data_IF_824772065677
#
_entry.id   IF_824772065677
#
_cell.length_a   1.000
_cell.length_b   1.000
_cell.length_c   1.000
_cell.angle_alpha   90.00
_cell.angle_beta   90.00
_cell.angle_gamma   90.00
#
_symmetry.space_group_name_H-M   'P 1'
#
loop_
_entity.id
_entity.type
_entity.pdbx_description
1 polymer ?
#
# COMPACT_ATOMS: atom_id res chain seq x y z
N UNK A 1 -31.04 23.66 -15.20
CA UNK A 1 -31.04 22.45 -15.01
C UNK A 1 -30.09 21.26 -15.33
N UNK A 2 -29.22 21.72 -14.68
CA UNK A 2 -27.81 20.93 -14.66
C UNK A 2 -27.35 20.18 -13.36
N UNK A 3 -28.15 20.29 -12.35
CA UNK A 3 -27.58 20.00 -11.12
C UNK A 3 -28.01 17.98 -10.88
N UNK A 4 -28.37 17.51 -11.47
CA UNK A 4 -28.37 16.29 -11.67
C UNK A 4 -27.43 15.09 -12.21
N UNK A 5 -26.53 15.02 -12.92
CA UNK A 5 -25.81 14.31 -12.91
C UNK A 5 -24.59 13.88 -12.47
N UNK A 6 -24.56 14.94 -11.47
CA UNK A 6 -23.33 13.83 -10.51
C UNK A 6 -23.41 13.63 -9.49
N UNK A 7 -24.75 13.36 -9.03
CA UNK A 7 -25.36 12.82 -7.92
C UNK A 7 -25.56 11.11 -8.05
N UNK A 8 -25.33 10.66 -9.22
CA UNK A 8 -25.69 9.74 -9.96
C UNK A 8 -24.86 9.39 -9.86
N UNK A 9 -23.56 9.39 -10.00
CA UNK A 9 -22.16 8.94 -10.36
C UNK A 9 -21.46 7.96 -9.39
N UNK A 10 -21.83 8.56 -7.85
CA UNK A 10 -21.41 8.03 -6.52
C UNK A 10 -21.86 7.58 -6.36
N UNK A 11 -23.50 7.35 -6.60
CA UNK A 11 -24.19 5.92 -6.00
C UNK A 11 -24.25 4.87 -6.31
N UNK A 12 -23.51 4.76 -8.12
CA UNK A 12 -23.05 3.46 -8.67
C UNK A 12 -21.67 2.24 -8.64
N UNK A 13 -20.77 3.20 -7.61
CA UNK A 13 -19.98 2.70 -7.36
C UNK A 13 -19.89 1.68 -6.29
N UNK A 14 -20.81 1.61 -5.08
CA UNK A 14 -21.15 1.13 -4.30
C UNK A 14 -21.76 -0.33 -4.75
N UNK A 15 -22.09 -0.80 -5.90
CA UNK A 15 -22.59 -1.86 -6.30
C UNK A 15 -21.09 -2.91 -6.82
N UNK A 16 -20.26 -2.76 -6.70
CA UNK A 16 -19.38 -3.57 -7.32
C UNK A 16 -18.48 -4.02 -6.23
N UNK A 17 -19.10 -5.44 -5.44
CA UNK A 17 -18.64 -6.39 -4.86
C UNK A 17 -17.20 -7.12 -5.81
N UNK A 18 -16.40 -6.26 -6.28
CA UNK A 18 -15.21 -7.45 -6.77
C UNK A 18 -14.65 -7.51 -5.30
N UNK A 19 -14.72 -9.10 -4.72
CA UNK A 19 -14.18 -9.62 -4.00
C UNK A 19 -12.57 -9.63 -4.88
N UNK A 20 -11.90 -8.41 -4.82
CA UNK A 20 -10.46 -8.65 -4.80
C UNK A 20 -9.90 -9.34 -3.65
N UNK A 21 -9.25 -10.49 -4.13
CA UNK A 21 -8.46 -11.54 -2.79
C UNK A 21 -7.51 -10.52 -2.22
N UNK A 22 -7.60 -10.41 -1.07
CA UNK A 22 -6.85 -9.49 -0.29
C UNK A 22 -5.13 -9.81 -0.80
N UNK A 23 -4.43 -9.07 -1.43
CA UNK A 23 -3.00 -9.38 -1.79
C UNK A 23 -2.52 -8.36 -0.47
N UNK A 24 -1.97 -9.30 0.65
CA UNK A 24 -0.89 -9.14 2.05
C UNK A 24 -0.11 -8.42 1.36
N UNK A 25 -0.13 -7.02 0.97
CA UNK A 25 0.53 -5.83 0.48
C UNK A 25 1.12 -5.05 1.69
N UNK A 26 2.50 -5.10 2.23
CA UNK A 26 3.02 -4.80 3.11
C UNK A 26 2.81 -3.30 3.50
N UNK A 27 1.99 -2.91 3.85
CA UNK A 27 1.81 -1.96 4.77
C UNK A 27 3.32 -1.52 5.77
N UNK A 28 3.80 -0.30 4.92
CA UNK A 28 4.91 0.15 5.47
C UNK A 28 4.95 1.16 6.53
N UNK A 29 4.09 1.59 6.61
CA UNK A 29 3.36 2.80 7.11
C UNK A 29 4.27 3.96 7.03
N UNK A 30 4.41 4.24 5.71
CA UNK A 30 5.28 5.67 5.10
C UNK A 30 4.74 6.72 5.08
N UNK A 31 5.71 7.99 5.29
CA UNK A 31 4.87 8.98 4.78
C UNK A 31 5.35 8.99 3.78
N UNK A 32 4.34 10.59 2.78
CA UNK A 32 4.84 10.74 1.29
C UNK A 32 3.85 12.51 1.29
N UNK A 33 5.47 13.05 0.96
CA UNK A 33 5.12 14.12 0.65
C UNK A 33 3.93 14.26 -1.07
N UNK A 34 3.26 15.34 -1.46
CA UNK A 34 2.60 15.27 -2.67
C UNK A 34 2.42 16.82 -2.97
N UNK A 35 3.35 17.54 -3.75
CA UNK A 35 3.27 18.32 -4.59
C UNK A 35 2.25 18.03 -5.91
N UNK A 36 1.51 19.01 -6.61
CA UNK A 36 0.75 18.92 -7.41
C UNK A 36 0.02 19.75 -7.78
N UNK A 37 -0.48 19.97 -9.08
CA UNK A 37 -1.49 20.50 -9.53
C UNK A 37 -3.18 20.26 -9.48
N UNK A 38 -3.81 21.37 -9.77
CA UNK A 38 -5.25 21.45 -9.59
C UNK A 38 -6.02 21.78 -10.45
N UNK A 39 -7.13 21.73 -11.12
CA UNK A 39 -8.01 22.48 -12.32
C UNK A 39 -9.17 22.71 -11.06
N UNK A 40 -10.10 23.69 -10.90
CA UNK A 40 -10.65 24.00 -10.31
C UNK A 40 -11.96 24.18 -11.16
N UNK A 41 -12.95 23.54 -11.40
CA UNK A 41 -14.21 24.08 -11.84
C UNK A 41 -15.38 24.52 -10.38
N UNK A 42 -15.52 25.85 -10.84
CA UNK A 42 -16.35 26.61 -9.65
C UNK A 42 -17.79 26.24 -9.61
N UNK A 43 -18.27 26.76 -8.28
CA UNK A 43 -19.77 26.52 -8.43
C UNK A 43 -20.20 27.58 -9.40
N UNK A 44 -21.73 27.30 -10.28
CA UNK A 44 -22.41 28.65 -10.90
C UNK A 44 -22.69 30.25 -9.85
N UNK A 45 -22.96 29.41 -8.72
CA UNK A 45 -23.36 30.81 -8.47
C UNK A 45 -21.94 32.02 -8.05
N UNK A 46 -21.11 31.45 -8.58
CA UNK A 46 -19.60 32.24 -8.12
C UNK A 46 -19.85 32.83 -9.60
N UNK A 47 -20.28 32.98 -10.60
CA UNK A 47 -19.92 33.29 -11.58
C UNK A 47 -18.50 33.64 -12.04
N UNK A 48 -17.99 32.35 -12.27
CA UNK A 48 -16.25 32.68 -12.16
C UNK A 48 -16.32 31.42 -13.24
N UNK A 49 -15.03 31.94 -14.18
CA UNK A 49 -14.30 30.90 -14.82
C UNK A 49 -14.57 29.59 -13.99
N UNK A 50 -14.37 28.09 -15.17
CA UNK A 50 -13.99 27.03 -14.97
C UNK A 50 -12.86 26.70 -15.54
N UNK A 51 -12.35 25.56 -15.35
CA UNK A 51 -10.82 25.29 -15.71
C UNK A 51 -9.69 25.86 -15.40
N UNK A 52 -9.98 26.61 -14.51
CA UNK A 52 -8.68 27.38 -13.78
C UNK A 52 -7.51 26.44 -12.68
N UNK A 53 -6.24 26.80 -13.18
CA UNK A 53 -4.64 25.78 -12.57
C UNK A 53 -4.51 26.90 -11.23
N UNK A 54 -4.95 25.64 -10.22
CA UNK A 54 -3.42 26.24 -9.39
C UNK A 54 -3.05 24.96 -8.85
N UNK A 55 -2.20 25.12 -7.48
CA UNK A 55 -1.26 24.32 -6.65
C UNK A 55 -1.54 23.98 -5.46
N UNK A 56 -1.04 22.71 -5.05
CA UNK A 56 -1.62 22.25 -3.81
C UNK A 56 0.02 21.40 -3.17
N UNK A 57 0.05 21.41 -2.14
CA UNK A 57 1.35 20.06 -1.28
C UNK A 57 0.17 19.79 -0.09
N UNK A 58 0.44 17.89 -0.25
CA UNK A 58 0.11 17.37 0.75
C UNK A 58 0.73 16.84 1.64
N UNK A 59 0.92 16.32 2.58
CA UNK A 59 2.00 15.47 3.47
C UNK A 59 1.07 14.25 4.34
N UNK A 60 0.85 13.57 3.60
CA UNK A 60 0.23 11.67 3.80
C UNK A 60 1.36 10.85 4.51
N UNK A 61 0.27 9.79 5.29
CA UNK A 61 0.79 9.07 6.27
C UNK A 61 0.25 7.72 6.11
N UNK A 62 0.41 6.56 5.55
CA UNK A 62 0.37 5.17 5.71
C UNK A 62 0.18 4.96 7.44
N UNK A 63 -1.30 4.71 7.46
CA UNK A 63 -2.12 4.48 8.91
C UNK A 63 -2.26 2.56 9.03
N UNK A 64 -2.61 2.05 8.08
CA UNK A 64 -2.63 1.11 7.85
C UNK A 64 -3.35 0.50 6.77
N UNK A 65 -3.09 -0.88 6.12
CA UNK A 65 -3.45 -1.41 5.44
C UNK A 65 -4.65 -0.68 4.45
N UNK A 66 -5.36 -0.50 4.63
CA UNK A 66 -6.62 0.34 3.87
C UNK A 66 -6.27 1.98 4.48
N UNK A 67 -5.94 2.37 5.48
CA UNK A 67 -6.51 4.09 6.02
C UNK A 67 -4.76 4.35 5.35
N UNK A 68 -4.86 5.82 4.90
CA UNK A 68 -4.36 6.61 4.72
C UNK A 68 -4.55 8.21 5.06
N UNK A 69 -4.21 9.31 6.08
CA UNK A 69 -4.02 10.38 6.51
C UNK A 69 -3.48 11.00 5.42
N UNK A 70 -3.98 12.36 4.96
CA UNK A 70 -3.66 13.74 4.09
C UNK A 70 -3.60 14.98 4.55
N UNK A 71 -2.68 15.65 5.27
CA UNK A 71 -2.83 17.00 5.61
C UNK A 71 -2.36 18.27 4.49
N UNK A 72 -3.13 19.17 3.97
CA UNK A 72 -2.82 19.21 2.66
C UNK A 72 -3.38 21.08 2.84
N UNK A 73 -2.36 21.71 1.77
CA UNK A 73 -2.53 23.26 1.95
C UNK A 73 -3.31 22.98 -0.01
N UNK A 74 -3.83 23.94 -0.22
CA UNK A 74 -4.36 24.59 -1.65
C UNK A 74 -4.54 25.94 -1.64
N UNK A 75 -3.78 26.15 -3.13
CA UNK A 75 -4.68 27.26 -3.82
C UNK A 75 -5.03 27.90 -5.15
N UNK A 76 -6.51 28.27 -5.48
CA UNK A 76 -6.61 28.18 -6.42
C UNK A 76 -6.86 29.71 -6.88
N UNK A 77 -6.87 30.05 -8.08
CA UNK A 77 -8.17 31.27 -8.69
C UNK A 77 -8.64 31.11 -9.81
N UNK A 78 -9.77 32.01 -10.10
CA UNK A 78 -10.72 31.77 -10.82
C UNK A 78 -10.65 32.92 -11.38
N UNK A 79 -10.97 33.62 -12.85
CA UNK A 79 -11.42 35.02 -13.48
C UNK A 79 -12.95 34.71 -13.26
N UNK A 80 -13.59 35.96 -13.88
CA UNK A 80 -14.58 36.68 -13.39
C UNK A 80 -15.56 36.06 -14.52
N UNK A 81 -16.46 35.46 -14.70
CA UNK A 81 -17.35 35.15 -16.00
C UNK A 81 -18.02 36.29 -16.48
N UNK A 82 -17.64 36.88 -17.46
CA UNK A 82 -17.69 38.49 -17.61
C UNK A 82 -17.47 38.32 -18.73
N UNK A 83 -18.34 38.26 -19.75
CA UNK A 83 -18.34 38.79 -21.08
C UNK A 83 -18.61 40.27 -21.65
N UNK A 84 -18.51 41.28 -20.59
CA UNK A 84 -18.62 42.44 -21.27
C UNK A 84 -17.42 43.20 -19.82
N UNK A 85 -16.58 42.71 -18.67
CA UNK A 85 -15.79 43.06 -18.05
C UNK A 85 -14.45 41.65 -17.66
N UNK A 86 -13.62 42.66 -17.60
CA UNK A 86 -12.22 41.81 -17.67
C UNK A 86 -11.48 42.58 -16.13
N UNK A 87 -10.95 41.54 -15.36
CA UNK A 87 -10.04 41.64 -14.21
C UNK A 87 -10.58 41.51 -12.81
N UNK A 88 -11.69 41.01 -12.51
CA UNK A 88 -12.33 40.67 -11.19
C UNK A 88 -11.57 39.08 -11.17
N UNK A 89 -11.42 38.51 -10.15
CA UNK A 89 -10.87 37.08 -9.50
C UNK A 89 -11.60 36.65 -8.06
N UNK A 90 -11.79 35.77 -8.39
CA UNK A 90 -12.37 34.49 -7.19
C UNK A 90 -10.63 33.65 -6.77
N UNK A 91 -10.68 33.61 -5.32
CA UNK A 91 -9.48 33.43 -5.03
C UNK A 91 -10.28 31.89 -3.72
N UNK A 92 -9.43 31.07 -3.66
CA UNK A 92 -9.85 30.05 -2.92
C UNK A 92 -8.76 29.48 -2.15
N UNK A 93 -8.52 29.48 -0.45
CA UNK A 93 -7.13 28.49 0.03
C UNK A 93 -7.61 28.08 0.56
N UNK A 94 -7.51 26.76 0.36
CA UNK A 94 -7.73 25.32 1.52
C UNK A 94 -6.65 24.65 2.26
N UNK A 95 -7.00 24.82 3.63
CA UNK A 95 -6.21 24.22 4.48
C UNK A 95 -7.23 22.84 5.30
N UNK A 96 -7.07 21.49 4.85
CA UNK A 96 -7.93 20.30 5.28
C UNK A 96 -6.75 18.99 5.69
N UNK A 97 -7.50 18.57 6.44
CA UNK A 97 -7.33 16.62 6.84
C UNK A 97 -8.30 16.07 5.87
N UNK A 98 -7.72 14.92 5.35
CA UNK A 98 -8.63 14.00 4.27
C UNK A 98 -7.91 12.34 5.00
N UNK A 99 -9.54 12.09 5.00
CA UNK A 99 -9.16 10.19 5.32
C UNK A 99 -9.35 9.77 3.92
N UNK A 100 -8.53 8.93 3.18
CA UNK A 100 -8.28 7.82 2.59
C UNK A 100 -8.54 6.40 2.55
N UNK A 101 -9.54 5.49 2.25
CA UNK A 101 -9.66 4.48 2.12
C UNK A 101 -9.45 3.47 0.87
N UNK A 102 -8.07 3.26 1.04
CA UNK A 102 -7.37 2.54 0.28
C UNK A 102 -8.17 1.03 -0.41
N UNK A 103 -8.36 0.65 -1.40
CA UNK A 103 -8.91 -0.38 -1.58
C UNK A 103 -8.05 -1.76 -2.23
N UNK A 104 -6.79 -1.12 -2.41
CA UNK A 104 -5.43 -2.18 -2.68
C UNK A 104 -3.78 -1.09 -2.10
N UNK A 105 -3.00 -1.99 -1.71
CA UNK A 105 -1.63 -1.49 -1.83
C UNK A 105 -0.52 -1.89 -2.97
N UNK A 106 -1.34 -2.72 -3.70
CA UNK A 106 0.03 -2.69 -4.97
C UNK A 106 0.05 -1.33 -5.92
N UNK A 107 0.81 -1.82 -6.83
CA UNK A 107 1.32 -0.55 -7.48
C UNK A 107 -0.11 0.25 -7.64
N UNK A 108 -1.26 0.01 -8.27
CA UNK A 108 -2.28 0.73 -8.69
C UNK A 108 -3.29 0.44 -7.41
N UNK A 109 -3.55 1.42 -6.66
CA UNK A 109 -4.30 2.13 -5.34
C UNK A 109 -5.11 2.76 -5.70
N UNK A 110 -6.40 2.27 -6.10
CA UNK A 110 -7.98 3.26 -5.95
C UNK A 110 -7.86 3.31 -4.73
N UNK A 111 -8.69 4.73 -4.35
CA UNK A 111 -9.32 5.18 -3.26
C UNK A 111 -11.01 5.72 -3.33
N UNK A 112 -11.24 5.85 -1.93
CA UNK A 112 -12.38 7.27 -1.80
C UNK A 112 -11.65 7.96 -0.39
N UNK A 113 -11.67 9.40 -0.63
CA UNK A 113 -11.48 10.24 0.57
C UNK A 113 -12.81 11.03 1.40
N UNK A 114 -12.64 11.37 1.91
CA UNK A 114 -13.80 12.28 2.88
C UNK A 114 -12.22 13.46 3.47
N UNK A 115 -12.79 14.66 4.05
CA UNK A 115 -12.13 15.41 4.68
C UNK A 115 -12.98 16.29 5.14
N UNK A 116 -12.28 17.40 6.08
CA UNK A 116 -12.86 18.18 6.58
C UNK A 116 -11.37 19.35 6.69
N UNK A 117 -12.31 20.87 6.88
CA UNK A 117 -10.72 21.92 7.10
C UNK A 117 -11.27 23.16 7.13
N UNK A 118 -10.61 23.95 6.46
CA UNK A 118 -10.46 25.51 6.70
C UNK A 118 -10.66 26.02 4.85
N UNK A 119 -11.88 26.53 4.57
CA UNK A 119 -11.77 27.76 3.53
C UNK A 119 -11.42 28.95 3.41
N UNK A 120 -10.37 29.74 3.13
CA UNK A 120 -10.29 30.91 2.56
C UNK A 120 -10.94 31.15 0.94
N UNK A 121 -11.97 32.18 1.31
CA UNK A 121 -12.64 32.74 0.16
C UNK A 121 -12.76 33.73 -0.02
N UNK A 122 -11.80 34.64 -1.43
CA UNK A 122 -11.96 35.89 -1.51
C UNK A 122 -12.56 36.18 -3.03
N UNK A 123 -13.50 36.88 -3.12
CA UNK A 123 -14.01 37.55 -4.09
C UNK A 123 -13.96 38.71 -4.55
N UNK A 124 -13.29 39.68 -5.70
CA UNK A 124 -13.03 41.18 -5.94
C UNK A 124 -13.13 41.05 -7.41
N UNK A 125 -15.08 40.85 -7.93
CA UNK A 125 -14.86 41.42 -9.24
C UNK A 125 -15.00 43.00 -9.66
N UNK A 126 -14.27 43.22 -11.16
CA UNK A 126 -14.87 44.11 -11.49
C UNK A 126 -16.20 44.69 -12.10
N UNK A 127 -16.54 43.93 -12.48
CA UNK A 127 -17.77 44.15 -13.66
C UNK A 127 -19.20 43.77 -12.90
N UNK A 128 -19.39 43.54 -11.79
CA UNK A 128 -20.79 43.92 -10.95
C UNK A 128 -20.37 44.71 -9.88
N UNK A 129 -20.81 46.22 -10.01
CA UNK A 129 -20.35 47.06 -9.27
C UNK A 129 -20.36 46.56 -7.41
N UNK A 130 -19.26 46.48 -6.77
CA UNK A 130 -18.78 46.48 -5.35
C UNK A 130 -18.95 44.55 -4.89
N UNK A 131 -19.17 43.80 -5.79
CA UNK A 131 -19.23 42.57 -5.73
C UNK A 131 -18.14 42.27 -5.47
N UNK A 132 -17.54 42.36 -3.84
CA UNK A 132 -16.45 41.92 -3.43
C UNK A 132 -16.64 41.07 -1.85
N UNK A 133 -16.17 40.57 -1.15
CA UNK A 133 -15.95 40.08 -0.01
C UNK A 133 -15.03 39.05 0.25
N UNK A 134 -14.85 38.68 1.53
CA UNK A 134 -13.69 37.38 1.59
C UNK A 134 -14.12 36.93 3.19
N UNK A 135 -14.41 35.27 3.33
CA UNK A 135 -14.82 35.20 3.92
C UNK A 135 -13.85 33.58 4.41
N UNK A 136 -13.66 33.27 5.42
CA UNK A 136 -13.10 32.01 6.16
C UNK A 136 -14.16 30.88 6.62
N UNK A 137 -14.11 29.68 6.21
CA UNK A 137 -15.08 28.88 6.64
C UNK A 137 -14.92 27.42 7.01
N UNK A 138 -15.26 26.90 8.06
CA UNK A 138 -15.21 25.46 7.66
C UNK A 138 -15.55 24.66 6.20
N UNK A 139 -14.78 23.91 5.70
CA UNK A 139 -14.78 22.94 4.50
C UNK A 139 -15.23 21.70 4.74
N UNK A 140 -16.20 20.91 3.92
CA UNK A 140 -16.19 19.38 3.98
C UNK A 140 -15.99 18.61 2.67
N UNK A 141 -15.33 17.98 2.54
CA UNK A 141 -15.02 17.46 0.80
C UNK A 141 -14.75 15.70 0.92
N UNK A 142 -15.42 15.41 -0.23
CA UNK A 142 -15.33 13.82 -0.76
C UNK A 142 -14.73 13.71 -1.92
N UNK A 143 -14.71 12.17 -2.09
CA UNK A 143 -13.87 12.18 -3.97
C UNK A 143 -13.29 10.83 -4.26
N UNK A 144 -12.59 10.63 -4.91
CA UNK A 144 -12.26 9.43 -5.54
C UNK A 144 -11.62 9.74 -6.16
N UNK A 145 -9.81 8.83 -6.25
CA UNK A 145 -9.00 8.68 -7.31
C UNK A 145 -7.98 7.52 -6.94
N UNK A 146 -6.79 7.55 -7.44
CA UNK A 146 -5.76 6.59 -7.49
C UNK A 146 -4.37 7.24 -7.41
N UNK A 147 -3.82 6.13 -6.69
CA UNK A 147 -2.22 6.03 -6.66
C UNK A 147 -1.76 5.31 -7.55
N UNK A 148 -0.42 5.67 -8.24
CA UNK A 148 0.07 4.59 -9.25
C UNK A 148 1.46 4.82 -8.86
N UNK A 149 2.58 3.97 -8.15
CA UNK A 149 3.74 3.45 -7.79
C UNK A 149 4.83 3.07 -8.53
N UNK A 150 5.68 3.65 -9.24
CA UNK A 150 6.44 3.68 -10.31
C UNK A 150 7.35 2.57 -9.90
N UNK A 151 7.81 2.79 -8.21
CA UNK A 151 9.14 2.54 -7.25
C UNK A 151 8.32 2.58 -6.26
N UNK A 152 9.07 2.12 -5.00
CA UNK A 152 8.64 1.99 -3.73
C UNK A 152 8.53 3.42 -3.30
N UNK A 153 9.10 4.53 -3.78
CA UNK A 153 9.27 5.86 -3.09
C UNK A 153 8.72 6.93 -4.26
N UNK A 154 8.52 6.40 -5.37
CA UNK A 154 8.16 7.61 -6.83
C UNK A 154 6.71 7.03 -7.03
N UNK A 155 5.86 8.00 -6.93
CA UNK A 155 4.75 7.42 -7.70
C UNK A 155 3.97 8.75 -8.25
N UNK A 156 2.76 8.70 -8.53
CA UNK A 156 1.57 9.92 -9.00
C UNK A 156 0.25 9.40 -8.51
N UNK A 157 -0.17 10.58 -7.96
CA UNK A 157 -1.77 10.53 -7.29
C UNK A 157 -2.29 10.85 -8.31
N UNK A 158 -3.83 11.01 -8.35
CA UNK A 158 -4.73 11.50 -9.61
C UNK A 158 -6.22 11.69 -8.37
N UNK A 159 -6.82 12.80 -8.56
CA UNK A 159 -8.13 12.55 -7.44
C UNK A 159 -9.09 13.32 -7.88
N UNK A 160 -10.28 13.36 -8.02
CA UNK A 160 -11.16 14.10 -8.09
C UNK A 160 -12.45 14.38 -7.42
N UNK A 161 -12.41 15.38 -6.64
CA UNK A 161 -13.15 15.67 -5.60
C UNK A 161 -14.17 16.87 -5.67
N UNK A 162 -15.17 17.18 -4.63
CA UNK A 162 -16.32 18.06 -4.40
C UNK A 162 -15.61 18.44 -3.29
N UNK A 163 -15.28 20.17 -3.06
CA UNK A 163 -15.58 20.83 -1.82
C UNK A 163 -16.29 22.08 -1.35
N UNK A 164 -17.03 21.73 -0.34
CA UNK A 164 -18.24 22.75 -0.51
C UNK A 164 -17.91 23.67 1.08
N UNK A 165 -17.65 24.67 0.54
CA UNK A 165 -17.62 26.01 1.89
C UNK A 165 -18.22 27.09 1.88
N UNK A 166 -18.04 28.16 2.58
CA UNK A 166 -19.05 29.13 2.41
C UNK A 166 -18.44 30.33 1.45
N UNK A 167 -18.92 31.22 0.74
CA UNK A 167 -18.38 32.21 0.44
C UNK A 167 -19.37 33.22 0.91
N UNK A 168 -18.35 34.76 0.60
CA UNK A 168 -19.17 36.07 1.42
C UNK A 168 -18.74 36.70 0.11
N UNK A 169 -20.31 37.74 -0.12
CA UNK A 169 -20.11 38.34 -0.92
C UNK A 169 -21.12 39.56 -1.07
N UNK A 170 -21.09 41.03 -1.52
CA UNK A 170 -21.90 42.26 -1.42
C UNK A 170 -22.79 42.37 -2.40
N UNK A 171 -23.55 43.13 -2.81
CA UNK A 171 -24.12 43.57 -3.65
C UNK A 171 -24.43 42.62 -4.92
N UNK A 172 -25.08 41.84 -4.68
CA UNK A 172 -26.43 41.08 -5.93
C UNK A 172 -25.60 39.65 -6.24
N UNK A 173 -24.52 39.73 -5.58
CA UNK A 173 -24.01 38.55 -6.40
C UNK A 173 -24.37 36.61 -6.24
N UNK A 174 -25.07 36.98 -4.66
CA UNK A 174 -25.87 36.00 -4.20
C UNK A 174 -27.42 36.43 -4.26
N UNK A 175 -27.68 37.27 -3.93
CA UNK A 175 -28.91 38.02 -3.62
C UNK A 175 -29.06 39.29 -4.59
N UNK A 176 -30.61 39.28 -5.44
CA UNK A 176 -30.91 40.57 -5.73
C UNK A 176 -30.96 42.17 -4.89
N UNK A 177 -30.49 41.63 -3.28
CA UNK A 177 -30.87 42.59 -2.35
C UNK A 177 -29.67 43.42 -2.21
N UNK A 178 -29.30 44.64 -1.93
CA UNK A 178 -28.56 45.97 -1.39
C UNK A 178 -27.90 44.45 0.02
N UNK A 179 -26.56 44.17 0.19
CA UNK A 179 -26.21 44.08 1.16
C UNK A 179 -24.95 42.51 1.10
N UNK A 180 -24.11 42.35 2.17
CA UNK A 180 -23.94 41.02 2.11
C UNK A 180 -24.18 39.71 2.72
N UNK A 181 -24.32 38.85 1.90
CA UNK A 181 -24.77 37.49 2.04
C UNK A 181 -24.04 36.38 2.11
N UNK A 182 -23.71 35.77 2.98
CA UNK A 182 -23.18 33.73 2.98
C UNK A 182 -24.42 33.04 1.71
N UNK A 183 -23.58 32.34 1.37
CA UNK A 183 -23.80 31.29 0.34
C UNK A 183 -22.61 30.07 0.58
N UNK A 184 -23.53 28.68 0.53
CA UNK A 184 -22.53 27.29 0.52
C UNK A 184 -22.58 27.04 -1.33
N UNK A 185 -21.03 26.78 -1.01
CA UNK A 185 -20.68 27.01 -2.58
C UNK A 185 -19.76 25.63 -2.80
N UNK A 186 -20.37 24.82 -3.89
CA UNK A 186 -19.28 23.47 -4.22
C UNK A 186 -18.47 23.76 -5.32
N UNK A 187 -17.25 23.33 -5.40
CA UNK A 187 -16.08 23.73 -6.18
C UNK A 187 -15.87 21.96 -6.47
N UNK A 188 -15.79 21.68 -7.88
CA UNK A 188 -15.16 20.55 -8.11
C UNK A 188 -13.71 20.57 -8.52
N UNK A 189 -12.71 19.90 -7.71
CA UNK A 189 -11.34 19.67 -8.33
C UNK A 189 -10.95 18.64 -8.87
N UNK A 190 -10.16 18.94 -10.41
CA UNK A 190 -9.15 17.16 -10.73
C UNK A 190 -7.71 17.71 -10.38
N UNK A 191 -7.04 16.86 -9.28
CA UNK A 191 -5.86 16.86 -8.85
C UNK A 191 -5.14 15.93 -8.95
N UNK A 192 -3.83 16.27 -9.71
CA UNK A 192 -2.54 15.51 -10.57
C UNK A 192 -1.23 15.93 -9.16
N UNK A 193 -0.70 14.75 -8.29
CA UNK A 193 0.63 15.32 -7.89
C UNK A 193 1.37 14.11 -7.68
N UNK A 194 2.71 14.22 -7.84
CA UNK A 194 3.59 13.54 -7.42
C UNK A 194 4.06 12.67 -6.34
N UNK A 195 4.26 11.52 -5.92
CA UNK A 195 4.02 11.00 -4.44
C UNK A 195 5.50 10.79 -4.00
N UNK A 196 6.24 10.97 -3.05
CA UNK A 196 7.91 11.25 -2.82
C UNK A 196 7.33 10.56 -1.74
N UNK A 197 7.46 9.20 -1.19
CA UNK A 197 7.75 8.50 -0.09
C UNK A 197 9.09 8.26 0.80
N UNK A 198 9.27 8.89 1.62
CA UNK A 198 10.21 8.60 2.83
C UNK A 198 9.85 8.11 4.11
N UNK A 199 10.72 7.70 5.10
CA UNK A 199 10.13 7.36 6.47
C UNK A 199 9.62 6.01 6.46
N UNK A 200 9.72 5.20 5.62
CA UNK A 200 9.23 3.77 6.18
C UNK A 200 10.12 3.59 7.25
N UNK A 201 9.84 2.86 8.56
CA UNK A 201 10.77 2.16 8.80
C UNK A 201 11.91 1.34 8.12
N UNK A 202 13.05 1.49 8.34
CA UNK A 202 13.72 0.31 7.79
C UNK A 202 13.25 -1.09 8.80
N UNK A 203 13.00 -1.93 7.71
CA UNK A 203 12.94 -3.63 8.24
C UNK A 203 14.50 -3.57 8.87
N UNK A 204 14.25 -3.47 9.97
CA UNK A 204 15.37 -3.89 11.05
C UNK A 204 15.92 -5.68 10.39
N UNK A 205 17.02 -5.55 9.63
CA UNK A 205 17.17 -6.76 9.20
C UNK A 205 17.54 -7.30 10.22
N UNK A 206 16.76 -8.23 10.99
CA UNK A 206 16.97 -8.80 12.59
C UNK A 206 18.63 -8.87 12.44
N UNK A 207 19.17 -7.95 13.36
CA UNK A 207 20.60 -7.95 14.12
C UNK A 207 21.10 -9.86 13.59
N UNK A 208 21.71 -9.58 12.54
CA UNK A 208 22.25 -11.01 12.54
C UNK A 208 23.26 -10.83 13.30
N UNK A 209 22.87 -12.32 14.36
CA UNK A 209 23.28 -12.54 15.68
C UNK A 209 24.95 -12.27 15.89
N UNK A 210 25.46 -11.44 16.62
CA UNK A 210 26.79 -10.88 16.82
C UNK A 210 27.42 -12.26 16.44
N UNK A 211 28.52 -12.18 15.55
CA UNK A 211 29.55 -13.35 15.32
C UNK A 211 30.14 -14.18 17.19
N UNK A 212 30.08 -14.54 17.93
CA UNK A 212 30.11 -15.15 18.74
C UNK A 212 31.68 -14.89 19.33
N UNK A 213 32.31 -14.53 20.04
CA UNK A 213 33.52 -14.30 20.46
C UNK A 213 34.18 -15.64 19.59
N UNK A 214 35.35 -15.84 18.67
CA UNK A 214 36.15 -16.58 18.65
C UNK A 214 36.92 -16.49 19.47
N UNK A 215 36.42 -18.21 20.23
CA UNK A 215 37.27 -18.27 21.39
C UNK A 215 39.00 -18.79 20.99
N UNK A 216 39.91 -18.19 21.75
CA UNK A 216 41.07 -18.40 21.45
C UNK A 216 41.73 -19.47 21.11
N UNK A 217 42.75 -19.93 20.46
CA UNK A 217 43.32 -21.06 19.83
C UNK A 217 43.58 -21.94 21.09
N UNK A 218 42.66 -23.12 21.35
CA UNK A 218 43.20 -23.89 22.82
C UNK A 218 44.74 -24.42 22.14
N UNK A 219 45.32 -24.61 23.11
CA UNK A 219 46.57 -25.51 22.89
C UNK A 219 46.61 -26.95 22.65
N UNK A 220 47.58 -27.33 21.66
CA UNK A 220 47.52 -28.22 20.65
C UNK A 220 47.20 -29.88 21.97
N UNK A 221 46.56 -30.72 21.92
CA UNK A 221 46.19 -31.95 22.98
C UNK A 221 47.74 -32.74 22.40
N UNK A 222 48.33 -33.30 23.90
CA UNK A 222 49.11 -34.50 23.61
C UNK A 222 48.34 -35.24 23.85
N UNK A 223 48.67 -36.71 22.85
CA UNK A 223 47.91 -37.55 22.80
C UNK A 223 47.36 -38.44 24.09
N UNK A 224 46.24 -38.09 24.64
CA UNK A 224 45.41 -39.27 25.54
C UNK A 224 44.94 -40.63 25.21
N UNK A 225 44.68 -41.69 25.74
CA UNK A 225 44.30 -42.35 25.84
C UNK A 225 42.84 -43.05 25.18
N UNK A 226 42.47 -43.79 24.56
CA UNK A 226 40.48 -43.68 23.92
C UNK A 226 39.56 -43.61 25.39
N UNK A 227 39.05 -42.30 25.43
CA UNK A 227 37.34 -42.98 26.32
C UNK A 227 36.39 -43.34 26.41
N UNK A 228 36.10 -44.13 27.30
CA UNK A 228 34.99 -44.69 27.26
C UNK A 228 33.76 -44.11 27.18
N UNK A 229 33.02 -44.30 26.18
CA UNK A 229 31.67 -43.83 25.54
C UNK A 229 31.02 -42.88 26.68
N UNK A 230 30.88 -41.76 26.85
CA UNK A 230 30.28 -40.92 27.34
C UNK A 230 28.68 -40.98 27.49
N UNK A 231 28.02 -40.60 28.46
CA UNK A 231 26.25 -40.62 28.45
C UNK A 231 26.17 -39.76 27.60
N UNK A 232 25.37 -40.09 26.64
CA UNK A 232 24.23 -39.45 25.58
C UNK A 232 23.79 -38.70 26.15
N UNK A 233 24.26 -37.25 25.86
CA UNK A 233 23.41 -35.96 26.45
C UNK A 233 22.12 -35.93 25.70
N UNK A 234 20.65 -34.92 25.95
CA UNK A 234 19.36 -34.98 25.18
C UNK A 234 19.67 -34.78 23.69
N UNK A 235 19.05 -36.00 22.75
CA UNK A 235 19.15 -35.45 21.33
C UNK A 235 18.83 -33.86 20.87
N UNK A 236 19.50 -33.43 20.17
CA UNK A 236 18.96 -32.07 19.58
C UNK A 236 17.82 -32.37 18.88
N UNK A 237 17.21 -31.27 19.01
CA UNK A 237 15.49 -31.50 18.23
C UNK A 237 16.13 -31.76 16.82
N UNK A 238 15.01 -32.79 16.05
CA UNK A 238 14.91 -32.89 14.86
C UNK A 238 14.15 -32.59 14.03
N UNK A 239 14.62 -31.53 13.21
CA UNK A 239 14.08 -30.90 12.14
C UNK A 239 13.78 -31.74 10.74
N UNK A 240 12.55 -31.95 10.14
CA UNK A 240 12.20 -32.23 8.97
C UNK A 240 12.14 -31.64 7.59
N UNK A 241 12.78 -31.11 7.23
CA UNK A 241 13.27 -30.44 5.88
C UNK A 241 12.17 -30.73 4.78
N UNK A 242 11.11 -30.42 4.44
CA UNK A 242 10.30 -30.80 2.80
C UNK A 242 10.48 -29.59 1.95
N UNK A 243 10.76 -29.86 0.86
CA UNK A 243 11.01 -28.74 -0.26
C UNK A 243 10.44 -29.22 -1.61
N UNK A 244 9.29 -28.13 -1.66
CA UNK A 244 8.18 -28.26 -2.71
C UNK A 244 8.97 -27.37 -3.53
N UNK A 245 8.75 -28.07 -4.98
CA UNK A 245 8.86 -27.11 -6.07
C UNK A 245 7.96 -25.81 -6.05
N UNK A 246 7.89 -24.52 -6.86
CA UNK A 246 6.92 -23.51 -6.49
C UNK A 246 6.00 -23.95 -8.16
N UNK A 247 6.67 -24.55 -9.11
CA UNK A 247 6.48 -24.75 -9.88
C UNK A 247 4.80 -26.44 -10.16
N UNK A 248 5.03 -26.87 -9.16
CA UNK A 248 4.17 -27.60 -8.28
C UNK A 248 3.14 -27.61 -7.77
N UNK A 249 3.34 -26.11 -6.65
CA UNK A 249 2.35 -25.39 -5.95
C UNK A 249 1.51 -24.68 -6.80
N UNK A 250 2.31 -23.69 -7.84
CA UNK A 250 1.72 -22.61 -8.29
C UNK A 250 2.48 -22.62 -9.61
N UNK A 251 1.30 -22.00 -9.78
CA UNK A 251 1.23 -21.21 -11.73
C UNK A 251 2.58 -20.18 -11.89
N UNK A 252 2.60 -20.23 -13.26
CA UNK A 252 4.11 -19.29 -13.87
C UNK A 252 3.56 -17.65 -12.94
N UNK A 253 4.27 -17.01 -12.27
CA UNK A 253 4.32 -15.29 -11.84
C UNK A 253 3.38 -15.35 -10.98
N UNK A 254 2.32 -16.22 -10.41
CA UNK A 254 1.34 -17.09 -9.21
C UNK A 254 1.57 -17.01 -7.80
N UNK A 255 0.65 -16.67 -7.11
CA UNK A 255 1.00 -17.34 -5.72
C UNK A 255 -0.58 -18.15 -5.04
N UNK A 256 -1.33 -18.50 -6.14
CA UNK A 256 -2.37 -19.14 -5.66
C UNK A 256 -2.02 -20.66 -5.92
N UNK A 257 -2.44 -21.12 -5.18
CA UNK A 257 -2.19 -22.61 -5.09
C UNK A 257 -2.82 -23.66 -5.98
N UNK A 258 -2.08 -24.55 -7.15
CA UNK A 258 -2.63 -25.46 -7.76
C UNK A 258 -3.21 -26.36 -6.87
N UNK A 259 -4.20 -27.34 -7.56
CA UNK A 259 -4.96 -28.56 -6.94
C UNK A 259 -4.08 -29.59 -6.80
N UNK A 260 -2.56 -29.67 -7.75
CA UNK A 260 -1.95 -30.53 -7.83
C UNK A 260 -0.77 -29.97 -6.39
N UNK A 261 -1.00 -28.66 -5.89
CA UNK A 261 0.09 -28.17 -4.65
C UNK A 261 -0.84 -28.53 -3.40
N UNK A 262 -1.59 -28.53 -3.66
CA UNK A 262 -3.21 -28.64 -2.14
C UNK A 262 -2.52 -30.36 -1.66
N UNK A 263 -2.69 -31.30 -2.67
CA UNK A 263 -2.52 -32.45 -2.68
C UNK A 263 -1.00 -32.89 -2.24
N UNK A 264 -0.47 -32.38 -2.48
CA UNK A 264 1.45 -32.39 -1.94
C UNK A 264 1.38 -31.92 -0.61
N UNK A 265 0.53 -30.76 -0.34
CA UNK A 265 0.70 -29.87 1.07
C UNK A 265 -0.19 -31.23 1.95
N UNK A 266 -1.04 -31.60 1.17
CA UNK A 266 -1.55 -32.51 2.05
C UNK A 266 -1.48 -33.73 2.49
N UNK A 267 -0.28 -34.12 1.86
CA UNK A 267 0.59 -35.79 1.89
C UNK A 267 1.53 -35.64 2.50
N UNK A 268 2.51 -34.55 2.39
CA UNK A 268 3.78 -34.22 2.77
C UNK A 268 3.44 -33.43 3.69
N UNK A 269 2.70 -32.60 3.96
CA UNK A 269 2.66 -31.85 5.54
C UNK A 269 1.87 -32.10 6.49
N UNK A 270 0.40 -31.87 5.92
CA UNK A 270 -0.58 -31.98 6.58
C UNK A 270 -1.11 -33.20 7.53
N UNK A 271 -1.13 -34.51 6.85
CA UNK A 271 -1.33 -35.93 7.45
C UNK A 271 0.08 -35.93 8.78
N UNK A 272 1.43 -35.66 8.02
CA UNK A 272 2.79 -35.56 9.39
C UNK A 272 1.96 -34.66 10.61
N UNK A 273 1.78 -33.33 10.26
CA UNK A 273 1.20 -32.49 11.43
C UNK A 273 0.44 -32.79 11.86
N UNK A 274 -0.52 -34.18 11.18
CA UNK A 274 -1.70 -34.64 12.51
C UNK A 274 -1.85 -35.66 12.81
N UNK A 275 -0.54 -36.51 12.35
CA UNK A 275 -0.10 -37.31 13.17
C UNK A 275 1.02 -37.37 14.27
N UNK A 276 1.60 -36.18 14.47
CA UNK A 276 2.40 -35.45 15.51
C UNK A 276 1.72 -34.20 15.76
N UNK A 277 0.92 -34.48 17.00
CA UNK A 277 0.35 -33.13 17.55
C UNK A 277 0.97 -32.06 18.61
N UNK A 278 2.00 -32.80 18.73
CA UNK A 278 3.31 -32.15 19.80
C UNK A 278 4.33 -31.30 18.91
N UNK A 279 4.13 -31.20 17.93
CA UNK A 279 5.07 -30.54 16.82
C UNK A 279 4.59 -28.79 16.77
N UNK A 280 5.25 -27.87 17.84
CA UNK A 280 5.13 -26.53 18.02
C UNK A 280 5.70 -25.65 17.00
N UNK A 281 6.68 -25.85 16.23
CA UNK A 281 6.37 -24.98 15.66
C UNK A 281 6.75 -25.33 13.41
N UNK A 282 6.24 -24.75 12.82
CA UNK A 282 6.56 -25.16 11.37
C UNK A 282 6.62 -23.76 10.57
N UNK A 283 7.91 -23.44 10.04
CA UNK A 283 8.47 -22.50 9.21
C UNK A 283 8.33 -22.42 7.90
N UNK A 284 7.86 -21.69 7.23
CA UNK A 284 7.16 -22.13 6.00
C UNK A 284 8.04 -21.03 5.27
N UNK A 285 9.05 -21.05 4.40
CA UNK A 285 9.87 -20.31 4.17
C UNK A 285 9.49 -20.27 2.24
N UNK A 286 9.68 -19.14 1.64
CA UNK A 286 9.47 -18.96 0.19
C UNK A 286 10.57 -18.02 -0.33
N UNK A 287 11.28 -19.05 -1.79
CA UNK A 287 12.05 -18.53 -2.25
C UNK A 287 11.94 -18.14 -3.71
N UNK A 288 12.52 -17.35 -4.90
CA UNK A 288 12.33 -17.34 -6.25
C UNK A 288 13.75 -16.99 -6.73
N UNK A 289 14.20 -17.59 -8.14
CA UNK A 289 14.96 -17.17 -8.51
C UNK A 289 15.30 -15.59 -8.63
N UNK A 290 16.32 -15.47 -9.29
CA UNK A 290 16.83 -14.13 -9.17
C UNK A 290 16.85 -13.41 -10.53
N UNK A 291 15.87 -13.97 -11.27
CA UNK A 291 15.46 -13.26 -12.42
C UNK A 291 14.13 -12.57 -12.48
N UNK A 292 14.17 -11.22 -12.47
CA UNK A 292 13.32 -9.57 -11.80
C UNK A 292 13.91 -8.76 -11.15
N UNK A 293 13.09 -7.85 -10.70
CA UNK A 293 13.13 -7.33 -9.83
C UNK A 293 13.30 -7.73 -8.31
N UNK A 294 14.70 -7.59 -7.41
CA UNK A 294 14.78 -8.41 -6.20
C UNK A 294 13.65 -7.97 -5.14
N UNK A 295 13.43 -6.81 -5.32
CA UNK A 295 11.84 -6.21 -4.35
C UNK A 295 10.40 -7.05 -4.94
N UNK A 296 10.19 -7.07 -5.95
CA UNK A 296 9.36 -8.02 -6.68
C UNK A 296 9.39 -9.49 -6.65
N UNK A 297 10.80 -10.37 -6.51
CA UNK A 297 11.16 -11.49 -5.61
C UNK A 297 10.64 -11.67 -4.28
N UNK A 298 10.97 -10.93 -3.40
CA UNK A 298 10.65 -10.63 -2.40
C UNK A 298 9.23 -10.73 -2.12
N UNK A 299 8.42 -9.97 -2.52
CA UNK A 299 6.91 -9.47 -2.42
C UNK A 299 6.52 -11.22 -2.44
N UNK A 300 7.06 -11.70 -3.75
CA UNK A 300 6.40 -12.60 -4.37
C UNK A 300 6.47 -14.19 -4.08
N UNK A 301 8.17 -14.23 -3.00
CA UNK A 301 8.15 -15.21 -1.60
C UNK A 301 7.26 -15.21 -0.67
N UNK A 302 6.83 -14.31 -0.26
CA UNK A 302 6.24 -13.84 0.93
C UNK A 302 4.89 -14.52 0.83
N UNK A 303 3.80 -13.95 -0.44
CA UNK A 303 2.81 -14.52 -0.74
C UNK A 303 2.66 -15.83 -0.49
N UNK A 304 3.91 -16.26 -1.56
CA UNK A 304 3.43 -17.74 -1.60
C UNK A 304 4.06 -18.45 -0.49
N UNK A 305 4.91 -17.96 0.74
CA UNK A 305 4.79 -18.29 1.92
C UNK A 305 3.30 -18.51 2.56
N UNK A 306 2.80 -17.27 2.70
CA UNK A 306 1.54 -16.97 3.43
C UNK A 306 0.13 -17.57 2.46
N UNK A 307 0.60 -17.87 1.52
CA UNK A 307 -0.52 -18.98 0.71
C UNK A 307 -0.73 -20.21 1.22
N UNK A 308 0.54 -20.60 1.32
CA UNK A 308 0.80 -22.06 1.97
C UNK A 308 0.12 -22.03 3.40
N UNK A 309 0.74 -21.34 4.28
CA UNK A 309 0.15 -21.07 5.55
C UNK A 309 -1.16 -20.93 5.69
N UNK A 310 -2.10 -20.11 5.04
CA UNK A 310 -3.81 -20.11 4.90
C UNK A 310 -4.14 -21.30 4.29
N UNK A 311 -3.69 -22.15 3.66
CA UNK A 311 -3.85 -23.40 3.08
C UNK A 311 -3.84 -24.41 4.50
N UNK A 312 -2.48 -24.44 4.86
CA UNK A 312 -2.48 -25.60 5.88
C UNK A 312 -3.19 -24.97 7.32
N UNK A 313 -3.73 -23.33 7.65
CA UNK A 313 -4.74 -23.46 8.73
C UNK A 313 -6.39 -23.73 8.08
N UNK A 314 -6.45 -23.60 6.55
CA UNK A 314 -7.89 -24.18 6.32
C UNK A 314 -7.87 -25.85 6.44
N UNK A 315 -6.88 -26.17 6.37
CA UNK A 315 -6.55 -27.86 6.57
C UNK A 315 -7.01 -27.81 8.70
N UNK A 316 -7.06 -27.13 9.12
CA UNK A 316 -7.24 -27.69 10.57
C UNK A 316 -5.73 -27.42 11.73
N UNK A 317 -4.79 -26.71 10.59
CA UNK A 317 -3.68 -26.49 11.77
C UNK A 317 -3.68 -25.53 12.44
N UNK A 318 -3.42 -25.28 13.42
CA UNK A 318 -3.13 -24.24 14.49
C UNK A 318 -2.32 -22.78 13.69
N UNK A 319 -3.10 -21.76 13.82
CA UNK A 319 -2.41 -20.84 13.08
C UNK A 319 -1.00 -20.20 13.95
N UNK A 320 -0.88 -20.50 15.63
CA UNK A 320 0.04 -20.08 16.15
C UNK A 320 1.58 -21.23 15.58
N UNK A 321 1.28 -22.22 14.95
CA UNK A 321 2.28 -22.78 14.99
C UNK A 321 2.98 -22.84 13.63
N UNK A 322 1.81 -21.75 12.92
CA UNK A 322 2.67 -21.81 11.71
C UNK A 322 3.17 -20.35 11.24
N UNK A 323 4.44 -20.61 11.12
CA UNK A 323 5.24 -19.28 10.51
C UNK A 323 5.44 -18.96 9.19
N UNK A 324 5.24 -18.36 8.26
CA UNK A 324 5.82 -17.61 7.06
C UNK A 324 6.41 -16.73 6.51
N UNK A 325 7.72 -16.39 6.13
CA UNK A 325 8.45 -15.72 5.97
C UNK A 325 9.27 -15.76 4.20
N UNK A 326 9.28 -14.89 3.71
CA UNK A 326 9.50 -14.63 2.22
C UNK A 326 10.95 -14.35 2.53
N UNK A 327 12.10 -14.64 1.61
CA UNK A 327 13.49 -14.71 0.90
C UNK A 327 13.81 -14.61 0.27
N UNK A 328 13.12 -13.92 -1.25
CA UNK A 328 13.46 -13.85 -2.46
C UNK A 328 14.32 -14.50 -3.15
N UNK A 329 15.38 -14.15 -3.42
CA UNK A 329 16.75 -14.23 -4.51
C UNK A 329 17.83 -14.27 -3.35
N UNK A 330 17.30 -14.08 -2.01
CA UNK A 330 18.97 -14.17 -1.14
C UNK A 330 19.64 -15.23 -1.14
N UNK A 331 19.05 -16.85 -1.02
CA UNK A 331 19.05 -18.22 -0.37
C UNK A 331 19.09 -19.30 -2.08
N UNK A 332 20.10 -18.76 -2.83
CA UNK A 332 19.90 -19.62 -4.03
C UNK A 332 20.21 -21.05 -3.78
N UNK A 333 19.83 -22.18 -4.14
CA UNK A 333 20.78 -23.13 -4.08
C UNK A 333 21.18 -23.78 -5.20
N UNK A 334 21.02 -23.33 -6.45
CA UNK A 334 22.18 -23.08 -7.69
C UNK A 334 21.96 -22.13 -8.06
N UNK A 335 23.25 -21.34 -8.64
CA UNK A 335 23.91 -20.19 -9.51
C UNK A 335 24.66 -20.34 -10.79
N UNK A 336 23.58 -20.28 -11.46
CA UNK A 336 23.45 -20.43 -13.16
C UNK A 336 23.91 -19.39 -13.82
N UNK A 337 25.33 -19.12 -13.16
CA UNK A 337 26.39 -18.10 -13.89
C UNK A 337 26.97 -18.13 -15.56
N UNK A 338 27.05 -17.19 -16.15
CA UNK A 338 27.09 -16.84 -17.23
C UNK A 338 25.79 -17.60 -18.25
N UNK A 339 24.86 -17.95 -17.66
CA UNK A 339 23.53 -18.82 -18.10
C UNK A 339 22.52 -17.70 -18.71
N UNK A 340 21.96 -17.78 -19.94
CA UNK A 340 21.29 -16.40 -20.43
C UNK A 340 19.87 -17.20 -20.66
N UNK A 341 19.44 -16.47 -21.49
CA UNK A 341 17.58 -16.48 -21.65
C UNK A 341 17.03 -17.98 -21.40
N UNK A 342 16.17 -18.48 -22.04
CA UNK A 342 15.72 -20.06 -21.75
C UNK A 342 16.45 -21.03 -20.91
N UNK A 343 17.56 -20.89 -21.12
CA UNK A 343 18.33 -21.94 -20.17
C UNK A 343 18.79 -21.45 -18.74
N UNK A 344 18.81 -20.31 -19.21
CA UNK A 344 18.50 -19.57 -17.59
C UNK A 344 17.86 -19.88 -16.48
N UNK A 345 16.53 -20.01 -16.97
CA UNK A 345 14.97 -19.95 -16.45
C UNK A 345 14.74 -21.60 -16.00
N UNK A 346 15.47 -22.45 -16.82
CA UNK A 346 15.73 -23.91 -16.38
C UNK A 346 16.76 -24.20 -15.73
N UNK A 347 17.80 -23.72 -15.83
CA UNK A 347 19.35 -24.02 -14.78
C UNK A 347 18.29 -23.62 -13.18
N UNK A 348 17.89 -22.30 -12.98
CA UNK A 348 17.60 -21.46 -12.06
C UNK A 348 16.23 -21.91 -11.25
N UNK A 349 15.53 -23.04 -12.16
CA UNK A 349 14.14 -23.81 -11.26
C UNK A 349 14.36 -24.46 -10.05
N UNK A 350 15.82 -24.73 -9.60
CA UNK A 350 15.69 -24.96 -7.61
C UNK A 350 15.40 -23.91 -7.34
N UNK A 351 15.87 -22.82 -7.61
CA UNK A 351 15.74 -21.85 -6.72
C UNK A 351 14.04 -21.36 -6.57
N UNK A 352 13.61 -21.55 -7.41
CA UNK A 352 12.21 -21.48 -7.30
C UNK A 352 11.05 -22.60 -6.34
N UNK A 353 11.20 -22.39 -4.97
CA UNK A 353 10.96 -23.43 -4.08
C UNK A 353 9.99 -22.74 -2.78
N UNK A 354 9.52 -23.60 -2.44
CA UNK A 354 8.99 -23.33 -0.83
C UNK A 354 9.46 -24.40 -0.11
N UNK A 355 10.11 -24.05 0.98
CA UNK A 355 10.73 -24.92 2.26
C UNK A 355 10.00 -24.98 3.36
N UNK A 356 8.98 -26.12 3.61
CA UNK A 356 8.60 -26.16 5.14
C UNK A 356 9.40 -27.42 6.13
N UNK A 357 9.77 -26.33 7.11
CA UNK A 357 10.56 -26.72 8.04
C UNK A 357 9.90 -27.21 9.62
N UNK A 358 9.77 -28.44 9.89
CA UNK A 358 8.72 -29.16 10.86
C UNK A 358 9.76 -29.69 12.06
N UNK A 359 9.70 -28.85 13.25
CA UNK A 359 10.42 -29.15 14.18
C UNK A 359 9.98 -30.20 15.22
N UNK A 360 10.35 -31.47 15.29
CA UNK A 360 9.63 -32.24 15.56
C UNK A 360 10.78 -32.53 17.08
N UNK A 361 9.97 -32.30 18.47
CA UNK A 361 10.42 -32.20 20.09
C UNK A 361 10.42 -34.26 19.88
N UNK A 362 11.94 -34.38 20.33
CA UNK A 362 11.25 -35.65 20.57
C UNK A 362 11.15 -35.80 22.26
N UNK A 363 10.28 -36.46 22.71
CA UNK A 363 9.71 -36.89 23.90
C UNK A 363 10.71 -37.97 24.49
N UNK A 364 11.71 -37.51 25.30
CA UNK A 364 12.42 -38.42 26.38
C UNK A 364 12.27 -39.27 27.01
#
# INVERSE_FOLDING_TARGET
MKKNIIGLAVASIFGLTATIAAADDAYQGSWYALPGISVMNTDSDLKADDGNVGGFLRIGKEISEHWDVQIGLGYNEADEDSKKFTGGKYKQTLLGVDALYMFSRDKFRPFVLAGIGAAHNRIGYSGTPGSSGSDTSWMGNVGLGAQYLFTDNIGLQADIREVWSRAEANNGLFSSSAGTKKETIGNTYFNLGVIFKFGAPKQVAAAEPAPEPMAAPEPTPEPMAAPEPAPVGPAAPAFEKITLASEVLFGFDKDVLKDEGKERLNNDVVEKMKAHPEVELVLITGHTDRIGDAGYNQKLSERRANAVKKYLVSQGIEENRLHAVGKGETEPVVDCKGIHGKKAIECLQPNRRVVVEIEVQRAN
#
